data_IF_084367997950
#
_entry.id   IF_084367997950
#
_cell.length_a   1.000
_cell.length_b   1.000
_cell.length_c   1.000
_cell.angle_alpha   90.00
_cell.angle_beta   90.00
_cell.angle_gamma   90.00
#
_symmetry.space_group_name_H-M   'P 1'
#
loop_
_entity.id
_entity.type
_entity.pdbx_description
1 polymer ?
#
# COMPACT_ATOMS: atom_id res chain seq x y z
N UNK A 1 27.16 0.16 26.84
CA UNK A 1 26.06 -0.32 25.67
C UNK A 1 25.12 0.82 25.57
N UNK A 2 25.48 1.44 24.79
CA UNK A 2 24.79 2.55 24.05
C UNK A 2 23.97 2.68 22.72
N UNK A 3 23.77 1.56 22.01
CA UNK A 3 23.30 1.60 20.66
C UNK A 3 21.93 0.38 20.57
N UNK A 4 20.79 0.46 19.95
CA UNK A 4 20.19 -0.89 19.95
C UNK A 4 20.59 -2.33 19.28
N UNK A 5 20.07 -3.38 19.88
CA UNK A 5 20.98 -4.46 18.93
C UNK A 5 20.81 -4.27 17.80
N UNK A 6 19.55 -3.95 17.35
CA UNK A 6 19.44 -3.88 15.68
C UNK A 6 20.45 -3.31 15.38
N UNK A 7 20.96 -2.17 15.43
CA UNK A 7 21.81 -0.85 15.29
C UNK A 7 23.52 -1.83 14.74
N UNK A 8 23.49 -2.52 15.99
CA UNK A 8 24.97 -3.06 16.26
C UNK A 8 24.54 -4.17 15.19
N UNK A 9 24.26 -5.19 14.98
CA UNK A 9 24.04 -6.49 14.23
C UNK A 9 23.36 -6.22 12.71
N UNK A 10 23.65 -4.48 12.33
CA UNK A 10 23.13 -4.41 10.93
C UNK A 10 24.42 -4.99 9.98
N UNK A 11 23.83 -5.83 8.78
CA UNK A 11 24.77 -6.43 7.95
C UNK A 11 25.66 -5.44 6.94
N UNK A 12 27.20 -5.88 7.34
CA UNK A 12 28.18 -5.15 6.54
C UNK A 12 28.49 -5.28 4.78
N UNK A 13 27.86 -6.46 4.20
CA UNK A 13 27.55 -7.07 3.12
C UNK A 13 26.13 -7.13 2.61
N UNK A 14 25.82 -6.93 1.26
CA UNK A 14 24.69 -7.42 0.56
C UNK A 14 24.51 -8.91 1.05
N UNK A 15 25.42 -9.86 1.11
CA UNK A 15 25.31 -11.20 1.39
C UNK A 15 24.69 -11.26 2.75
N UNK A 16 24.63 -10.30 3.75
CA UNK A 16 24.70 -10.79 5.34
C UNK A 16 23.16 -10.33 5.37
N UNK A 17 22.70 -9.76 4.32
CA UNK A 17 21.10 -9.29 4.53
C UNK A 17 20.23 -10.62 4.32
N UNK A 18 19.32 -10.85 5.45
CA UNK A 18 18.17 -11.51 5.32
C UNK A 18 17.08 -11.31 4.73
N UNK A 19 16.76 -12.50 3.89
CA UNK A 19 15.90 -12.52 2.97
C UNK A 19 16.23 -11.12 1.41
N UNK A 20 14.61 -10.86 0.69
CA UNK A 20 15.23 -9.76 -0.57
C UNK A 20 15.94 -10.66 -1.15
N UNK A 21 15.73 -11.93 -1.43
CA UNK A 21 16.25 -12.49 -2.88
C UNK A 21 16.00 -12.52 -3.81
N UNK A 22 14.54 -11.99 -4.02
CA UNK A 22 14.34 -11.53 -5.45
C UNK A 22 15.07 -10.25 -6.11
N UNK A 23 16.33 -9.55 -5.05
CA UNK A 23 16.42 -8.08 -5.45
C UNK A 23 18.29 -8.35 -5.17
N UNK A 24 18.42 -9.34 -4.23
CA UNK A 24 20.03 -9.46 -3.64
C UNK A 24 20.53 -10.82 -4.22
N UNK A 25 19.77 -11.61 -4.58
CA UNK A 25 20.27 -12.79 -4.96
C UNK A 25 21.49 -12.50 -6.39
N UNK A 26 22.69 -13.39 -6.22
CA UNK A 26 23.60 -13.61 -7.52
C UNK A 26 22.92 -13.77 -9.10
N UNK A 27 22.82 -12.71 -9.75
CA UNK A 27 22.34 -12.68 -11.04
C UNK A 27 20.83 -11.85 -10.89
N UNK A 28 20.38 -11.29 -10.08
CA UNK A 28 19.39 -10.41 -10.19
C UNK A 28 19.67 -8.55 -10.57
N UNK A 29 18.88 -8.22 -11.40
CA UNK A 29 19.06 -7.03 -12.26
C UNK A 29 19.42 -5.97 -11.21
N UNK A 30 19.31 -5.71 -9.39
CA UNK A 30 19.36 -5.00 -8.61
C UNK A 30 20.67 -5.12 -8.13
N UNK A 31 21.44 -6.59 -8.07
CA UNK A 31 22.31 -6.78 -7.55
C UNK A 31 23.22 -6.39 -8.64
N UNK A 32 23.17 -7.01 -10.24
CA UNK A 32 24.14 -6.42 -10.90
C UNK A 32 24.21 -5.10 -11.10
N UNK A 33 23.44 -4.22 -11.49
CA UNK A 33 23.57 -2.77 -10.63
C UNK A 33 24.20 -1.97 -10.23
N UNK A 34 24.25 -2.41 -8.78
CA UNK A 34 24.82 -1.86 -7.65
C UNK A 34 26.13 -2.44 -7.16
N UNK A 35 26.70 -3.54 -8.37
CA UNK A 35 27.79 -4.08 -7.99
C UNK A 35 29.10 -3.41 -9.10
N UNK A 36 28.28 -2.45 -10.06
CA UNK A 36 28.72 -1.99 -10.73
C UNK A 36 29.68 -0.20 -10.12
N UNK A 37 30.64 0.29 -10.66
CA UNK A 37 31.28 1.18 -10.03
C UNK A 37 30.62 2.35 -10.14
N UNK A 38 29.17 2.56 -10.72
CA UNK A 38 27.91 4.02 -10.70
C UNK A 38 27.01 3.06 -9.69
N UNK A 39 26.89 3.77 -8.73
CA UNK A 39 25.34 3.38 -8.39
C UNK A 39 24.52 4.27 -8.97
N UNK A 40 23.12 3.54 -9.53
CA UNK A 40 21.88 4.09 -9.67
C UNK A 40 20.89 5.10 -8.89
N UNK A 41 20.50 6.22 -9.39
CA UNK A 41 19.23 6.98 -8.35
C UNK A 41 18.07 5.95 -7.98
N UNK A 42 17.68 5.35 -7.07
CA UNK A 42 16.91 4.48 -6.59
C UNK A 42 16.16 4.99 -5.60
N UNK A 43 14.71 4.38 -5.66
CA UNK A 43 12.90 4.29 -4.70
C UNK A 43 13.21 2.83 -4.21
N UNK A 44 13.02 2.81 -2.75
CA UNK A 44 13.11 1.55 -1.81
C UNK A 44 11.31 1.68 -1.69
N UNK A 45 10.35 1.02 -1.80
CA UNK A 45 9.04 1.23 -1.27
C UNK A 45 9.21 -0.37 -0.68
N UNK A 46 8.24 -0.61 0.36
CA UNK A 46 8.27 -1.71 1.58
C UNK A 46 8.00 -1.14 2.74
N UNK A 47 7.23 -2.62 3.62
CA UNK A 47 7.00 -2.00 4.80
C UNK A 47 8.26 -1.94 6.00
N UNK A 48 8.30 -1.63 6.99
CA UNK A 48 9.07 -1.25 8.29
C UNK A 48 10.28 -2.05 8.11
N UNK A 49 11.51 -2.31 8.34
CA UNK A 49 12.35 -3.19 9.10
C UNK A 49 12.69 -4.57 8.39
N UNK A 50 12.45 -4.11 6.84
CA UNK A 50 12.83 -5.35 5.31
C UNK A 50 14.08 -4.67 4.80
N UNK A 51 14.95 -3.84 5.50
CA UNK A 51 16.38 -3.90 5.23
C UNK A 51 17.07 -2.25 4.28
N UNK A 52 15.84 -1.20 4.04
CA UNK A 52 15.65 -0.46 3.05
C UNK A 52 16.82 0.09 3.60
N UNK A 53 17.29 0.72 4.71
CA UNK A 53 18.56 1.74 5.61
C UNK A 53 20.12 0.52 5.44
N UNK A 54 19.58 -0.31 5.81
CA UNK A 54 20.71 -1.37 5.57
C UNK A 54 21.47 -1.47 4.37
N UNK A 55 20.66 -2.17 3.43
CA UNK A 55 21.03 -2.07 1.96
C UNK A 55 21.87 -0.69 1.40
N UNK A 56 20.48 0.54 1.57
CA UNK A 56 21.29 1.87 1.38
C UNK A 56 23.03 2.34 1.79
N UNK A 57 22.77 1.97 2.82
CA UNK A 57 24.16 2.13 3.75
C UNK A 57 25.59 1.05 2.86
N UNK A 58 24.88 -0.58 3.13
CA UNK A 58 26.09 -1.11 2.13
C UNK A 58 26.53 -0.36 0.83
N UNK A 59 25.31 -0.04 -0.11
CA UNK A 59 25.61 0.53 -1.18
C UNK A 59 26.58 1.96 -1.24
N UNK A 60 26.45 2.32 -0.05
CA UNK A 60 27.66 3.77 -0.02
C UNK A 60 28.76 3.59 0.23
N UNK A 61 28.90 2.36 1.03
CA UNK A 61 30.35 1.93 1.68
C UNK A 61 30.81 1.44 0.74
N UNK A 62 30.33 0.33 -0.46
CA UNK A 62 31.01 -0.35 -1.73
C UNK A 62 31.29 0.50 -2.58
N UNK A 63 30.53 1.52 -2.53
CA UNK A 63 30.82 2.73 -3.63
C UNK A 63 31.89 4.00 -3.00
N UNK A 64 32.19 3.25 -1.98
CA UNK A 64 33.08 4.79 -1.57
C UNK A 64 32.77 6.17 -1.41
N UNK A 65 31.72 6.29 -1.57
CA UNK A 65 30.55 7.52 -1.58
C UNK A 65 30.47 8.22 -0.08
N UNK A 66 30.53 9.22 0.17
CA UNK A 66 30.14 9.87 1.57
C UNK A 66 28.61 9.60 1.27
N UNK A 67 28.11 9.25 2.81
CA UNK A 67 26.61 8.92 3.12
C UNK A 67 26.16 9.53 3.75
N UNK A 68 25.40 10.81 3.43
CA UNK A 68 24.23 11.67 3.80
C UNK A 68 22.99 10.94 3.92
N UNK A 69 22.24 10.93 5.42
CA UNK A 69 21.04 10.56 6.18
C UNK A 69 20.04 11.59 5.86
N UNK A 70 18.98 11.44 5.71
CA UNK A 70 17.93 12.84 6.21
C UNK A 70 16.65 11.87 6.29
N UNK A 71 15.82 12.57 6.73
CA UNK A 71 14.43 12.05 7.05
C UNK A 71 12.91 13.28 6.49
N UNK A 72 12.35 12.58 5.72
CA UNK A 72 11.27 13.53 5.21
C UNK A 72 10.62 14.36 6.45
N UNK A 73 10.08 13.45 7.17
CA UNK A 73 9.75 13.95 8.38
C UNK A 73 10.24 15.65 9.54
N UNK A 74 11.68 14.92 9.50
CA UNK A 74 12.15 16.25 9.87
C UNK A 74 12.63 16.80 8.93
N UNK A 75 13.60 16.90 7.87
CA UNK A 75 14.38 17.36 7.00
C UNK A 75 13.88 18.55 6.18
N UNK A 76 14.25 19.99 6.25
CA UNK A 76 13.67 21.16 5.39
C UNK A 76 14.28 21.32 4.17
N UNK A 77 13.99 22.36 3.31
CA UNK A 77 14.66 22.78 2.22
C UNK A 77 15.96 23.31 2.29
N UNK A 78 16.45 23.73 3.50
CA UNK A 78 18.11 24.40 4.07
C UNK A 78 18.86 22.23 4.18
N UNK A 79 18.75 21.73 4.86
CA UNK A 79 19.31 19.90 4.74
C UNK A 79 19.39 19.61 3.59
N UNK A 80 18.77 19.98 2.56
CA UNK A 80 18.88 18.98 1.33
C UNK A 80 19.85 19.92 0.50
N UNK A 81 19.88 21.03 0.66
CA UNK A 81 20.82 22.01 -0.04
C UNK A 81 22.32 22.30 0.87
N UNK A 82 22.89 21.85 2.07
CA UNK A 82 23.73 21.93 2.79
C UNK A 82 24.21 20.34 2.39
N UNK A 83 23.23 18.89 1.99
CA UNK A 83 23.98 17.97 1.33
C UNK A 83 24.62 18.85 0.09
N UNK A 84 24.45 19.32 -0.19
CA UNK A 84 24.78 19.60 -2.09
C UNK A 84 25.97 20.64 -1.49
N UNK A 85 26.00 21.50 -0.62
CA UNK A 85 27.52 22.15 -0.62
C UNK A 85 28.52 21.18 0.08
N UNK A 86 28.48 20.36 0.03
CA UNK A 86 29.21 19.26 0.69
C UNK A 86 29.70 18.46 -0.68
N UNK A 87 29.00 18.74 -2.09
CA UNK A 87 29.50 18.09 -3.19
C UNK A 87 30.92 18.86 -3.70
N UNK A 88 32.07 17.79 -4.39
CA UNK A 88 33.15 18.52 -4.23
C UNK A 88 34.24 18.86 -3.61
N UNK A 89 33.88 18.54 -2.04
CA UNK A 89 34.51 18.59 -1.01
C UNK A 89 35.65 17.46 -0.47
N UNK A 90 36.69 17.68 -0.02
CA UNK A 90 38.05 16.74 0.45
C UNK A 90 37.19 15.35 0.61
N UNK A 91 36.07 15.00 1.12
CA UNK A 91 35.37 14.31 2.07
C UNK A 91 34.70 13.42 0.92
N UNK A 92 34.25 14.24 -0.12
CA UNK A 92 33.31 13.42 -1.39
C UNK A 92 34.14 12.80 -2.57
N UNK A 93 35.36 12.60 -2.80
CA UNK A 93 36.19 12.44 -4.14
C UNK A 93 35.59 11.69 -4.67
N UNK A 94 34.53 10.35 -3.96
CA UNK A 94 33.85 9.24 -5.18
C UNK A 94 32.36 10.10 -5.22
N UNK A 95 31.87 10.72 -4.70
CA UNK A 95 30.76 11.64 -4.80
C UNK A 95 29.99 11.04 -3.84
N UNK A 96 28.52 12.21 -3.64
CA UNK A 96 28.00 12.02 -2.07
C UNK A 96 26.50 11.14 -3.08
N UNK A 97 26.56 10.60 -1.63
CA UNK A 97 24.86 9.66 -1.47
C UNK A 97 23.72 9.90 -0.65
N UNK A 98 23.22 10.57 -1.03
CA UNK A 98 21.88 11.35 -0.22
C UNK A 98 21.12 9.89 -0.19
N UNK A 99 20.47 9.52 1.08
CA UNK A 99 19.76 8.79 1.55
C UNK A 99 18.38 9.41 2.30
N UNK A 100 17.66 8.97 1.85
CA UNK A 100 16.43 9.92 2.13
C UNK A 100 15.18 8.57 3.07
N UNK A 101 15.26 8.97 3.84
CA UNK A 101 13.82 8.30 4.79
C UNK A 101 12.74 8.44 4.54
N UNK A 102 11.41 7.84 4.55
CA UNK A 102 10.24 8.67 4.32
C UNK A 102 9.66 9.46 4.04
N UNK A 103 10.03 9.20 2.22
CA UNK A 103 9.94 10.41 0.93
C UNK A 103 8.77 11.07 1.08
N UNK A 104 7.48 10.35 0.99
CA UNK A 104 6.30 11.13 1.14
C UNK A 104 5.77 11.61 2.27
N UNK A 105 6.62 12.44 3.07
CA UNK A 105 6.72 13.09 3.62
C UNK A 105 6.88 14.85 3.77
N UNK A 106 7.66 14.66 2.29
CA UNK A 106 8.35 15.80 1.73
C UNK A 106 7.18 16.72 0.58
N UNK A 107 6.95 17.25 0.61
CA UNK A 107 6.56 18.56 0.11
C UNK A 107 6.97 19.10 -1.38
N UNK A 108 6.59 18.96 -2.41
CA UNK A 108 6.41 19.09 -3.98
C UNK A 108 7.52 20.20 -3.92
N UNK A 109 7.94 21.09 -3.53
CA UNK A 109 8.96 22.05 -3.25
C UNK A 109 10.29 21.32 -3.04
N UNK A 110 10.52 20.56 -1.60
CA UNK A 110 11.24 20.12 -1.33
C UNK A 110 12.17 18.97 -2.35
N UNK A 111 10.68 17.91 -2.66
CA UNK A 111 11.05 17.19 -4.00
C UNK A 111 11.74 17.75 -4.89
N UNK A 112 11.01 18.60 -5.47
CA UNK A 112 11.53 20.13 -6.81
C UNK A 112 13.10 19.97 -6.57
N UNK A 113 13.70 20.30 -5.32
CA UNK A 113 15.12 20.65 -5.00
C UNK A 113 16.18 19.59 -5.21
N UNK A 114 15.59 18.26 -5.04
CA UNK A 114 16.18 17.09 -5.40
C UNK A 114 16.41 16.96 -6.55
N UNK A 115 15.39 17.85 -7.61
CA UNK A 115 15.43 17.32 -9.19
C UNK A 115 16.73 17.77 -10.14
N UNK A 116 17.68 18.65 -9.16
CA UNK A 116 18.74 19.62 -9.84
C UNK A 116 19.79 18.96 -9.58
N UNK A 117 20.04 18.13 -8.27
CA UNK A 117 21.09 17.79 -8.36
C UNK A 117 21.08 16.35 -9.12
N UNK A 118 20.11 15.24 -9.62
CA UNK A 118 19.67 14.24 -9.85
C UNK A 118 20.47 14.59 -11.65
N UNK A 119 20.22 16.03 -11.72
CA UNK A 119 19.93 15.88 -13.80
C UNK A 119 22.01 16.70 -14.09
N UNK A 120 22.46 17.11 -13.15
CA UNK A 120 23.97 16.90 -13.09
C UNK A 120 25.15 15.94 -12.55
N UNK A 121 24.18 14.74 -11.93
CA UNK A 121 25.01 13.35 -11.57
C UNK A 121 25.95 13.93 -10.34
N UNK A 122 26.21 15.07 -9.63
CA UNK A 122 26.86 15.18 -8.80
C UNK A 122 25.96 14.25 -6.79
N UNK A 123 24.75 13.93 -6.83
CA UNK A 123 24.36 12.99 -5.96
C UNK A 123 23.72 12.26 -6.89
N UNK A 124 23.95 10.57 -5.68
CA UNK A 124 23.57 9.79 -6.13
C UNK A 124 22.23 9.89 -5.12
N UNK A 125 20.69 9.18 -5.44
CA UNK A 125 19.75 9.94 -4.06
C UNK A 125 19.11 8.10 -4.30
N UNK A 126 19.36 7.88 -2.78
CA UNK A 126 18.32 6.53 -2.54
C UNK A 126 17.14 6.74 -1.56
N UNK A 127 16.01 7.17 -1.89
CA UNK A 127 15.00 7.22 -1.72
C UNK A 127 14.06 5.87 -0.28
N UNK A 128 13.06 6.11 0.42
CA UNK A 128 12.46 5.07 1.19
C UNK A 128 11.38 5.47 1.47
N UNK A 129 9.98 4.75 1.31
CA UNK A 129 9.13 4.82 1.44
C UNK A 129 8.15 3.56 2.08
N UNK A 130 7.09 3.91 2.72
CA UNK A 130 5.94 2.55 3.32
C UNK A 130 5.14 2.32 2.35
N UNK A 131 4.82 3.79 1.69
CA UNK A 131 3.56 3.67 0.95
C UNK A 131 4.29 3.38 -0.83
N UNK A 132 3.08 3.26 -1.39
CA UNK A 132 3.02 3.05 -2.70
C UNK A 132 3.35 4.34 -3.73
N UNK A 133 5.00 4.33 -3.89
CA UNK A 133 5.73 5.51 -4.33
C UNK A 133 4.99 5.93 -5.78
N UNK A 134 4.17 5.36 -6.61
CA UNK A 134 3.42 6.34 -7.53
C UNK A 134 2.71 7.38 -6.79
N UNK A 135 2.12 7.19 -5.63
CA UNK A 135 1.03 8.22 -5.45
C UNK A 135 1.66 9.55 -4.38
N UNK A 136 3.03 9.15 -4.08
CA UNK A 136 3.19 10.28 -3.13
C UNK A 136 4.81 10.81 -3.76
N UNK A 137 5.39 10.76 -4.58
CA UNK A 137 6.73 10.89 -5.01
C UNK A 137 6.40 10.89 -6.32
N UNK A 138 7.00 12.59 -6.69
CA UNK A 138 6.43 13.63 -7.96
C UNK A 138 7.15 12.78 -9.36
N UNK A 139 6.32 12.29 -10.84
CA UNK A 139 6.84 11.69 -11.62
C UNK A 139 8.32 11.93 -12.12
N UNK A 140 8.78 13.59 -11.97
CA UNK A 140 9.76 14.11 -12.44
C UNK A 140 11.24 13.32 -11.67
N UNK A 141 10.94 13.10 -10.58
CA UNK A 141 11.92 12.22 -9.74
C UNK A 141 11.72 10.49 -10.23
N UNK A 142 10.40 10.25 -10.19
CA UNK A 142 10.35 8.58 -10.71
C UNK A 142 10.85 8.23 -12.28
N UNK A 143 11.18 9.56 -12.91
CA UNK A 143 11.22 9.17 -14.34
C UNK A 143 13.11 8.97 -14.27
N UNK A 144 13.61 9.56 -13.13
CA UNK A 144 14.86 9.12 -12.89
C UNK A 144 15.75 8.45 -12.15
N UNK A 145 14.99 7.40 -11.16
CA UNK A 145 15.04 7.00 -10.32
C UNK A 145 14.54 5.28 -10.61
N UNK A 146 15.22 4.67 -10.11
CA UNK A 146 14.50 3.04 -10.04
C UNK A 146 13.76 2.27 -9.31
N UNK A 147 12.89 1.90 -9.08
CA UNK A 147 12.22 1.96 -8.21
C UNK A 147 12.18 0.14 -7.86
N UNK A 148 12.31 0.14 -6.46
CA UNK A 148 12.97 -1.49 -6.00
C UNK A 148 11.78 -1.67 -5.11
N UNK A 149 11.33 -2.67 -5.18
CA UNK A 149 10.06 -3.52 -3.64
C UNK A 149 11.00 -4.16 -3.04
N UNK A 150 11.00 -3.87 -1.51
CA UNK A 150 11.21 -4.66 -0.66
C UNK A 150 9.94 -5.81 -0.17
N UNK A 151 9.87 -6.69 0.06
CA UNK A 151 9.06 -7.62 0.50
C UNK A 151 8.75 -7.98 2.29
N UNK A 152 7.79 -8.06 2.68
CA UNK A 152 8.09 -8.63 4.15
C UNK A 152 8.97 -9.75 3.89
N UNK A 153 9.61 -10.33 5.08
CA UNK A 153 10.50 -11.21 5.30
C UNK A 153 9.52 -12.36 5.91
N UNK A 154 10.33 -13.30 5.37
CA UNK A 154 9.36 -14.48 5.57
C UNK A 154 9.28 -15.16 7.36
N UNK A 155 9.52 -15.93 7.86
CA UNK A 155 9.70 -16.60 9.37
C UNK A 155 10.76 -16.97 9.23
N UNK A 156 11.57 -17.80 7.84
CA UNK A 156 12.50 -18.31 8.16
C UNK A 156 13.61 -17.25 7.73
N UNK A 157 13.34 -16.34 6.98
CA UNK A 157 14.60 -15.17 7.14
C UNK A 157 14.85 -14.26 8.04
N UNK A 158 14.15 -14.24 9.02
CA UNK A 158 13.52 -13.50 10.24
C UNK A 158 14.93 -14.84 11.07
N UNK A 159 14.03 -16.13 11.05
CA UNK A 159 14.88 -17.13 12.31
C UNK A 159 16.19 -16.80 12.03
N UNK A 160 16.84 -16.83 10.47
CA UNK A 160 18.18 -16.77 10.13
C UNK A 160 18.96 -15.89 10.65
N UNK A 161 18.20 -14.40 10.76
CA UNK A 161 18.81 -13.43 10.80
C UNK A 161 18.73 -13.76 12.75
N UNK A 162 17.81 -14.06 13.04
CA UNK A 162 18.07 -14.25 14.54
C UNK A 162 18.89 -14.96 15.33
N UNK A 163 19.23 -16.26 14.22
CA UNK A 163 20.11 -17.21 14.47
C UNK A 163 21.83 -16.58 14.58
N UNK A 164 21.78 -15.61 13.13
CA UNK A 164 23.39 -14.58 12.94
C UNK A 164 23.46 -14.05 14.22
N UNK A 165 22.59 -13.35 14.88
CA UNK A 165 22.43 -12.29 16.07
C UNK A 165 22.74 -13.33 17.17
N UNK A 166 22.21 -14.33 17.92
CA UNK A 166 22.65 -14.76 18.67
C UNK A 166 24.24 -15.34 18.77
N UNK A 167 25.10 -15.74 17.50
CA UNK A 167 26.00 -16.10 16.89
C UNK A 167 27.05 -14.79 17.29
N UNK A 168 27.01 -13.84 16.69
CA UNK A 168 27.34 -12.35 16.89
C UNK A 168 27.51 -11.96 18.54
N UNK A 169 26.71 -11.88 19.02
CA UNK A 169 26.28 -11.87 20.29
C UNK A 169 27.47 -12.53 21.12
N UNK A 170 27.67 -13.57 20.64
CA UNK A 170 28.80 -14.82 21.51
C UNK A 170 30.02 -14.40 21.43
N UNK A 171 30.34 -14.27 20.02
CA UNK A 171 31.52 -13.64 19.07
C UNK A 171 31.92 -12.58 20.20
N UNK A 172 30.96 -11.44 20.53
CA UNK A 172 31.48 -10.23 21.49
C UNK A 172 31.34 -10.44 22.81
N UNK A 173 31.49 -11.99 23.17
CA UNK A 173 31.86 -12.12 24.92
C UNK A 173 30.64 -12.05 25.60
N UNK A 174 29.30 -12.59 24.83
CA UNK A 174 27.87 -12.41 25.29
C UNK A 174 27.49 -13.85 25.03
N UNK A 175 27.99 -14.79 25.90
CA UNK A 175 27.53 -16.38 25.17
C UNK A 175 25.97 -16.65 25.53
N UNK A 176 25.16 -16.29 24.09
CA UNK A 176 23.86 -16.75 24.54
C UNK A 176 22.96 -17.39 23.70
N UNK A 177 22.50 -18.51 24.38
CA UNK A 177 21.17 -19.95 23.79
C UNK A 177 20.08 -19.75 23.50
N UNK A 178 19.33 -19.86 22.86
CA UNK A 178 17.81 -20.15 22.58
C UNK A 178 17.20 -21.82 22.97
N UNK A 179 16.24 -21.51 23.89
CA UNK A 179 15.60 -23.35 23.96
C UNK A 179 15.17 -23.30 22.14
N UNK A 180 14.77 -25.16 22.18
CA UNK A 180 13.94 -25.07 21.09
C UNK A 180 13.03 -24.42 20.91
N UNK A 181 12.52 -23.74 19.93
CA UNK A 181 11.25 -23.48 19.52
C UNK A 181 11.47 -21.66 20.16
N UNK A 182 12.10 -21.25 20.44
CA UNK A 182 12.76 -19.65 21.03
C UNK A 182 12.30 -18.89 20.33
N UNK A 183 13.23 -18.94 19.25
CA UNK A 183 13.87 -17.88 18.20
C UNK A 183 12.45 -17.81 17.19
N UNK A 184 11.97 -19.43 17.12
CA UNK A 184 10.56 -19.56 16.02
C UNK A 184 9.40 -18.23 16.35
N UNK A 185 9.44 -18.47 17.80
CA UNK A 185 8.42 -17.92 18.11
C UNK A 185 8.64 -16.27 17.76
N UNK A 186 9.75 -15.80 18.11
CA UNK A 186 10.18 -14.39 18.28
C UNK A 186 10.12 -14.47 16.37
N UNK A 187 10.73 -14.79 15.60
CA UNK A 187 10.51 -15.01 14.33
C UNK A 187 9.33 -14.70 13.64
N UNK A 188 8.07 -15.60 13.99
CA UNK A 188 6.46 -15.33 13.54
C UNK A 188 5.77 -14.53 14.18
N UNK A 189 6.22 -13.93 15.51
CA UNK A 189 5.38 -12.67 16.16
C UNK A 189 6.41 -11.28 16.05
N UNK A 190 6.76 -11.26 14.69
CA UNK A 190 7.85 -10.15 13.95
C UNK A 190 7.69 -9.73 13.29
N UNK A 191 6.77 -10.75 12.06
CA UNK A 191 5.66 -10.09 10.70
C UNK A 191 6.27 -9.80 9.82
N UNK A 192 7.43 -10.27 8.85
CA UNK A 192 8.38 -10.03 8.66
C UNK A 192 9.34 -8.22 8.76
N UNK A 193 9.23 -7.87 9.67
CA UNK A 193 9.98 -7.29 10.37
C UNK A 193 11.23 -7.57 10.98
N UNK A 194 13.10 -7.36 10.99
CA UNK A 194 13.68 -7.64 11.41
C UNK A 194 14.30 -7.01 12.53
N UNK A 195 14.05 -5.60 12.30
CA UNK A 195 14.17 -4.67 13.41
C UNK A 195 13.05 -4.76 14.45
N UNK A 196 11.87 -5.19 14.46
CA UNK A 196 11.10 -5.71 15.56
C UNK A 196 12.00 -7.04 16.23
N UNK A 197 12.43 -7.41 15.26
CA UNK A 197 12.38 -8.97 15.95
C UNK A 197 13.53 -9.06 16.88
N UNK A 198 14.84 -8.16 16.18
CA UNK A 198 16.07 -7.56 17.06
C UNK A 198 15.59 -7.49 18.27
N UNK A 199 14.45 -6.47 18.37
CA UNK A 199 13.97 -5.34 19.48
C UNK A 199 13.81 -6.32 20.20
N UNK A 200 13.02 -7.52 20.24
CA UNK A 200 11.94 -8.79 21.02
C UNK A 200 13.18 -9.43 21.31
N UNK A 201 14.32 -9.99 20.59
CA UNK A 201 15.55 -10.49 20.83
C UNK A 201 16.31 -10.01 22.25
N UNK A 202 16.83 -8.73 21.77
CA UNK A 202 17.43 -7.85 22.72
C UNK A 202 16.59 -8.09 24.23
N UNK A 203 15.77 -7.57 23.92
CA UNK A 203 14.30 -7.72 25.23
C UNK A 203 14.44 -8.90 26.02
N UNK A 204 14.03 -10.43 25.11
CA UNK A 204 14.77 -11.59 25.93
C UNK A 204 15.76 -11.42 26.41
N UNK A 205 16.93 -11.46 26.04
CA UNK A 205 18.16 -11.66 26.47
C UNK A 205 18.49 -10.59 27.93
N UNK A 206 17.60 -9.58 27.89
CA UNK A 206 17.71 -8.80 28.87
C UNK A 206 17.12 -9.64 29.95
N UNK A 207 16.04 -10.10 29.90
CA UNK A 207 15.33 -10.97 31.06
C UNK A 207 15.84 -12.14 30.68
N UNK A 208 16.32 -12.62 29.93
CA UNK A 208 17.00 -14.33 30.45
C UNK A 208 18.09 -14.04 31.45
N UNK A 209 17.63 -15.81 32.10
CA UNK A 209 18.47 -15.45 33.44
C UNK A 209 20.04 -16.54 32.60
N UNK A 210 21.32 -15.38 33.86
CA UNK A 210 22.15 -15.85 33.80
C UNK A 210 22.63 -17.66 34.03
N UNK A 211 22.94 -18.52 33.59
CA UNK A 211 23.76 -19.87 34.15
C UNK A 211 25.50 -19.95 33.40
N UNK A 212 25.51 -20.89 34.05
CA UNK A 212 27.37 -21.15 34.25
C UNK A 212 28.17 -21.02 32.61
N UNK A 213 27.03 -20.94 31.67
CA UNK A 213 27.30 -21.10 30.53
C UNK A 213 26.65 -20.03 29.39
N UNK A 214 26.38 -19.29 30.17
CA UNK A 214 25.80 -17.98 29.45
C UNK A 214 24.39 -17.58 29.83
N UNK A 215 23.79 -16.75 29.00
CA UNK A 215 22.31 -16.84 29.44
C UNK A 215 21.63 -17.78 28.43
N UNK A 216 20.59 -17.93 28.97
CA UNK A 216 19.56 -19.04 28.14
C UNK A 216 18.22 -18.16 27.74
N UNK A 217 17.81 -17.91 26.78
CA UNK A 217 16.35 -17.42 26.50
C UNK A 217 15.67 -18.27 26.14
N UNK A 218 14.40 -18.73 26.95
CA UNK A 218 13.87 -19.30 27.34
C UNK A 218 12.60 -19.59 26.23
N UNK A 219 11.39 -20.43 25.48
CA UNK A 219 10.29 -19.89 25.32
C UNK A 219 9.41 -19.16 25.91
N UNK A 220 9.12 -19.19 27.51
CA UNK A 220 8.70 -18.04 28.30
C UNK A 220 9.26 -16.54 27.99
N UNK A 221 10.50 -16.76 28.19
CA UNK A 221 11.22 -15.07 27.80
C UNK A 221 11.03 -14.52 26.36
N UNK A 222 11.19 -15.61 25.22
CA UNK A 222 10.67 -15.39 24.42
C UNK A 222 8.82 -14.75 23.83
N UNK A 223 8.27 -15.65 24.58
CA UNK A 223 6.38 -14.95 24.41
C UNK A 223 6.20 -14.16 25.40
N UNK A 224 7.30 -13.78 26.72
CA UNK A 224 6.67 -12.56 27.17
C UNK A 224 7.70 -10.99 26.66
N UNK A 225 8.66 -11.40 25.65
CA UNK A 225 9.34 -10.45 24.49
C UNK A 225 8.46 -9.90 23.43
N UNK A 226 7.99 -11.06 23.01
CA UNK A 226 6.66 -10.79 22.25
C UNK A 226 5.53 -10.06 22.76
N UNK A 227 5.13 -9.28 22.81
CA UNK A 227 3.43 -8.91 23.45
C UNK A 227 2.97 -9.55 22.07
N UNK A 228 1.91 -10.10 23.07
CA UNK A 228 0.57 -10.82 22.43
C UNK A 228 0.08 -9.93 21.72
N UNK A 229 0.51 -9.70 20.71
CA UNK A 229 -0.35 -9.30 19.14
C UNK A 229 -0.63 -10.52 18.42
N UNK A 230 -1.98 -10.48 19.18
CA UNK A 230 -3.06 -10.85 17.97
C UNK A 230 -2.30 -11.66 17.36
N UNK A 231 -3.21 -12.67 17.55
CA UNK A 231 -2.61 -14.30 16.94
C UNK A 231 -2.94 -13.63 15.21
N UNK A 232 -1.65 -13.82 14.25
CA UNK A 232 -0.88 -12.98 13.36
C UNK A 232 -2.11 -14.22 12.30
N UNK A 233 -3.48 -12.80 12.00
CA UNK A 233 -3.37 -12.83 10.60
C UNK A 233 -2.35 -12.30 9.77
N UNK A 234 -1.57 -12.70 8.73
CA UNK A 234 -0.68 -12.44 7.82
C UNK A 234 -1.64 -11.43 6.67
N UNK A 235 -1.41 -10.33 7.70
CA UNK A 235 -1.23 -9.07 6.68
C UNK A 235 -0.51 -8.89 5.53
N UNK A 236 0.68 -9.92 5.50
CA UNK A 236 1.49 -10.15 4.28
C UNK A 236 1.35 -11.07 3.59
N UNK A 237 0.20 -12.29 3.58
CA UNK A 237 0.39 -13.22 2.72
C UNK A 237 -1.23 -13.33 2.33
N UNK A 238 -1.22 -14.30 2.05
CA UNK A 238 -2.37 -15.32 0.91
C UNK A 238 -3.37 -15.13 2.13
N UNK A 239 -3.45 -15.57 3.41
CA UNK A 239 -3.98 -15.46 4.42
C UNK A 239 -5.00 -14.27 5.16
N UNK A 240 -4.77 -13.22 4.67
CA UNK A 240 -5.13 -11.56 5.06
C UNK A 240 -5.96 -11.30 3.78
N UNK A 241 -5.32 -11.91 2.27
CA UNK A 241 -6.18 -11.58 1.49
C UNK A 241 -7.41 -12.60 0.87
N UNK A 242 -7.56 -13.98 1.19
CA UNK A 242 -8.33 -14.61 1.58
C UNK A 242 -9.72 -14.38 2.67
N UNK A 243 -9.10 -13.59 3.96
CA UNK A 243 -9.85 -13.62 5.13
C UNK A 243 -11.23 -11.86 4.24
N UNK A 244 -10.04 -10.73 3.82
CA UNK A 244 -10.79 -9.88 2.78
C UNK A 244 -11.70 -10.25 1.65
N UNK A 245 -11.72 -11.19 0.76
CA UNK A 245 -12.04 -12.07 -0.17
C UNK A 245 -13.20 -12.52 0.46
N UNK A 246 -13.41 -13.65 1.64
CA UNK A 246 -13.72 -14.61 2.49
C UNK A 246 -15.07 -13.71 3.31
N UNK A 247 -15.08 -12.42 3.40
CA UNK A 247 -15.88 -11.42 4.41
C UNK A 247 -16.44 -10.72 2.95
N UNK A 248 -15.97 -10.79 1.55
CA UNK A 248 -16.74 -10.23 0.32
C UNK A 248 -17.35 -11.52 0.34
N UNK A 249 -17.14 -12.59 -0.03
CA UNK A 249 -17.79 -13.69 -0.76
C UNK A 249 -18.90 -13.80 0.55
N UNK A 250 -19.10 -13.85 2.06
CA UNK A 250 -19.74 -14.23 2.64
C UNK A 250 -20.81 -13.01 1.99
N UNK A 251 -20.33 -12.07 2.37
CA UNK A 251 -21.26 -11.01 2.20
C UNK A 251 -21.96 -11.22 1.19
N UNK A 252 -21.57 -11.16 -0.28
CA UNK A 252 -22.09 -11.34 -2.05
C UNK A 252 -23.15 -12.56 -1.54
N UNK A 253 -22.81 -13.53 -1.03
CA UNK A 253 -23.21 -14.62 -0.54
C UNK A 253 -24.75 -14.61 0.51
N UNK A 254 -24.57 -13.58 0.69
CA UNK A 254 -26.15 -13.12 1.70
C UNK A 254 -25.75 -14.32 3.27
N UNK A 255 -24.42 -14.36 3.41
CA UNK A 255 -24.23 -14.76 4.94
C UNK A 255 -23.76 -14.01 5.56
N UNK A 256 -24.66 -13.70 6.48
CA UNK A 256 -24.49 -12.43 7.95
C UNK A 256 -23.22 -13.66 8.82
N UNK A 257 -23.65 -14.17 9.29
CA UNK A 257 -22.44 -15.22 10.28
C UNK A 257 -21.07 -14.82 9.65
N UNK A 258 -20.82 -15.79 8.69
CA UNK A 258 -19.74 -15.68 8.16
C UNK A 258 -19.35 -14.15 7.62
N UNK A 259 -20.01 -13.60 7.00
CA UNK A 259 -19.92 -12.28 7.11
C UNK A 259 -19.00 -11.47 8.18
N UNK A 260 -19.56 -11.76 9.69
CA UNK A 260 -18.83 -11.10 10.84
C UNK A 260 -18.49 -11.74 11.59
N UNK A 261 -18.19 -13.35 11.20
CA UNK A 261 -16.86 -14.22 11.19
C UNK A 261 -15.52 -13.97 10.82
N UNK A 262 -15.29 -13.73 9.33
CA UNK A 262 -14.25 -12.93 8.27
C UNK A 262 -13.69 -11.56 9.20
N UNK A 263 -14.79 -10.03 9.16
CA UNK A 263 -14.74 -9.48 10.02
C UNK A 263 -13.97 -9.10 11.28
N UNK A 264 -14.70 -9.80 11.73
CA UNK A 264 -13.74 -10.28 13.71
C UNK A 264 -12.58 -10.62 13.20
N UNK A 265 -12.08 -11.88 12.20
CA UNK A 265 -10.79 -12.56 12.41
C UNK A 265 -9.90 -11.19 11.31
N UNK A 266 -10.31 -10.09 10.92
CA UNK A 266 -9.84 -8.84 10.05
C UNK A 266 -9.58 -7.99 11.20
N UNK A 267 -10.20 -7.98 12.20
CA UNK A 267 -10.09 -6.55 13.09
C UNK A 267 -9.55 -7.29 14.49
N UNK A 268 -9.35 -8.20 14.62
CA UNK A 268 -8.35 -9.20 15.42
C UNK A 268 -6.89 -8.97 14.63
N UNK A 269 -6.89 -9.17 13.68
CA UNK A 269 -5.60 -9.13 12.88
C UNK A 269 -4.77 -7.30 12.43
N UNK A 270 -5.60 -6.74 13.27
CA UNK A 270 -5.19 -5.29 13.26
C UNK A 270 -5.68 -4.34 12.32
N UNK A 271 -6.10 -5.37 10.66
CA UNK A 271 -6.29 -4.35 9.62
C UNK A 271 -8.08 -3.45 9.41
N UNK A 272 -8.56 -2.58 10.67
CA UNK A 272 -9.78 -1.86 10.64
C UNK A 272 -9.57 -1.17 9.02
N UNK A 273 -9.04 -0.39 8.91
CA UNK A 273 -8.90 0.09 7.53
C UNK A 273 -8.91 -0.88 6.39
N UNK A 274 -8.67 -1.86 5.75
CA UNK A 274 -8.71 -2.81 4.67
C UNK A 274 -10.39 -3.09 5.38
N UNK A 275 -10.89 -3.50 5.96
CA UNK A 275 -12.27 -3.92 6.80
C UNK A 275 -13.06 -2.95 5.83
N UNK A 276 -12.82 -1.57 6.21
CA UNK A 276 -13.64 -0.49 6.26
C UNK A 276 -13.51 -0.44 4.65
N UNK A 277 -13.01 -0.35 3.80
CA UNK A 277 -12.55 0.02 2.56
C UNK A 277 -12.82 -1.40 1.53
N UNK A 278 -13.18 -2.29 2.33
CA UNK A 278 -13.88 -3.24 1.80
C UNK A 278 -15.15 -3.32 1.69
N UNK A 279 -15.98 -2.46 2.91
CA UNK A 279 -17.66 -2.76 3.07
C UNK A 279 -18.02 -1.67 1.93
N UNK A 280 -16.91 -0.42 2.12
CA UNK A 280 -17.23 0.39 1.36
C UNK A 280 -17.54 -0.07 -0.47
N UNK A 281 -16.81 -0.84 -1.03
CA UNK A 281 -16.82 -1.34 -2.05
C UNK A 281 -17.73 -2.70 -2.35
N UNK A 282 -18.35 -3.34 -1.67
CA UNK A 282 -18.98 -4.41 -1.44
C UNK A 282 -20.52 -3.87 -1.47
N UNK A 283 -20.47 -2.00 -0.49
CA UNK A 283 -21.94 -1.52 -0.94
C UNK A 283 -22.26 -1.44 -1.98
N UNK A 284 -21.65 -0.29 -2.84
CA UNK A 284 -21.52 -0.20 -4.22
C UNK A 284 -21.15 -1.35 -5.31
N UNK A 285 -20.63 -2.57 -5.48
CA UNK A 285 -20.59 -3.63 -6.38
C UNK A 285 -21.69 -4.54 -6.17
N UNK A 286 -21.68 -4.88 -4.73
CA UNK A 286 -22.41 -6.13 -4.92
C UNK A 286 -24.00 -5.63 -4.18
N UNK A 287 -24.60 -4.99 -3.47
CA UNK A 287 -25.98 -4.17 -3.30
C UNK A 287 -26.32 -3.48 -4.24
N UNK A 288 -25.30 -2.69 -4.40
CA UNK A 288 -25.75 -0.93 -5.48
C UNK A 288 -26.86 -0.74 -5.32
N UNK A 289 -27.60 -1.14 -6.93
CA UNK A 289 -28.89 -0.37 -6.95
C UNK A 289 -29.92 -0.68 -6.46
N UNK A 290 -29.79 -2.31 -5.75
CA UNK A 290 -30.86 -2.72 -4.93
C UNK A 290 -31.30 -2.39 -4.07
N UNK A 291 -30.33 -1.62 -3.40
CA UNK A 291 -30.65 -1.22 -1.91
C UNK A 291 -29.79 0.33 -1.78
N UNK A 292 -30.23 1.40 -2.41
CA UNK A 292 -29.00 2.92 -2.65
C UNK A 292 -28.86 3.26 -1.38
N UNK A 293 -29.57 3.09 0.00
CA UNK A 293 -29.01 3.52 0.61
C UNK A 293 -28.05 2.72 1.97
N UNK A 294 -27.98 1.27 1.21
CA UNK A 294 -26.92 0.96 1.85
C UNK A 294 -25.79 1.62 1.98
N UNK A 295 -25.21 2.28 0.67
CA UNK A 295 -23.91 2.64 0.57
C UNK A 295 -23.56 3.90 1.71
N UNK A 296 -24.73 4.94 1.87
CA UNK A 296 -24.84 5.74 3.03
C UNK A 296 -24.85 5.24 4.43
N UNK A 297 -25.21 4.28 4.40
CA UNK A 297 -25.39 3.34 6.01
C UNK A 297 -24.08 2.89 6.21
N UNK A 298 -23.48 2.62 5.74
CA UNK A 298 -22.05 2.29 5.72
C UNK A 298 -20.78 2.67 5.30
N UNK A 299 -21.49 3.88 4.54
CA UNK A 299 -20.39 5.24 4.93
C UNK A 299 -19.86 5.44 6.61
N UNK A 300 -21.47 5.95 7.23
CA UNK A 300 -22.01 6.24 8.33
C UNK A 300 -21.32 5.26 9.22
N UNK A 301 -21.16 3.71 9.19
CA UNK A 301 -20.70 3.01 10.10
C UNK A 301 -19.27 3.28 9.73
N UNK A 302 -18.24 3.08 8.77
CA UNK A 302 -17.29 3.32 8.39
C UNK A 302 -16.48 4.81 9.14
N UNK A 303 -17.47 5.44 8.90
CA UNK A 303 -17.04 7.12 9.71
C UNK A 303 -16.73 7.20 11.18
N UNK A 304 -18.01 6.28 11.94
CA UNK A 304 -18.18 5.78 13.45
C UNK A 304 -17.12 4.91 13.75
N UNK A 305 -16.58 4.03 12.98
CA UNK A 305 -15.15 3.37 13.23
C UNK A 305 -14.07 3.94 13.13
N UNK A 306 -13.89 4.76 12.71
CA UNK A 306 -12.69 5.73 12.23
C UNK A 306 -12.55 6.51 13.38
N UNK A 307 -13.75 7.30 13.58
CA UNK A 307 -13.98 8.26 14.80
C UNK A 307 -13.69 7.53 16.52
N UNK A 308 -14.23 6.00 16.58
CA UNK A 308 -14.04 5.73 17.82
C UNK A 308 -12.93 4.76 18.09
N UNK A 309 -12.27 4.65 17.12
CA UNK A 309 -11.56 3.24 16.71
C UNK A 309 -11.64 1.98 17.66
N UNK A 310 -10.71 0.90 17.60
CA UNK A 310 -11.10 -0.09 18.32
C UNK A 310 -10.55 0.17 20.08
N UNK A 311 -11.53 -0.54 20.59
CA UNK A 311 -12.14 -1.91 20.13
C UNK A 311 -14.03 -1.74 20.23
N UNK A 312 -14.26 -0.44 20.28
CA UNK A 312 -15.49 -0.05 19.62
C UNK A 312 -16.12 0.09 18.44
N UNK A 313 -15.06 0.40 17.44
CA UNK A 313 -15.01 0.53 15.65
C UNK A 313 -15.57 -1.11 15.72
N UNK A 314 -15.44 -2.02 16.25
CA UNK A 314 -16.12 -3.33 15.77
C UNK A 314 -17.87 -3.44 15.79
N UNK A 315 -18.12 -2.45 16.84
CA UNK A 315 -19.55 -2.26 16.57
C UNK A 315 -20.06 -2.07 15.54
N UNK A 316 -19.92 -0.80 15.05
CA UNK A 316 -20.41 0.00 13.54
C UNK A 316 -20.27 -1.33 12.29
N UNK A 317 -19.03 -1.19 12.50
CA UNK A 317 -18.39 -2.36 11.31
C UNK A 317 -19.14 -3.52 11.13
N UNK A 318 -19.46 -3.97 12.19
CA UNK A 318 -20.59 -5.29 12.37
C UNK A 318 -21.72 -5.19 11.91
N UNK A 319 -22.63 -4.26 11.94
CA UNK A 319 -23.55 -3.83 11.63
C UNK A 319 -23.85 -3.05 9.88
N UNK A 320 -22.83 -2.72 9.62
CA UNK A 320 -22.51 -2.38 8.34
C UNK A 320 -22.28 -3.90 7.39
N UNK A 321 -21.11 -5.43 8.37
CA UNK A 321 -21.28 -6.44 7.60
C UNK A 321 -22.53 -7.24 7.20
N UNK A 322 -23.45 -6.78 8.24
CA UNK A 322 -24.79 -7.43 8.21
C UNK A 322 -25.76 -6.82 7.28
N UNK A 323 -25.74 -5.44 7.73
CA UNK A 323 -26.81 -4.76 6.22
C UNK A 323 -26.26 -5.51 5.54
N UNK A 324 -25.21 -5.16 4.51
CA UNK A 324 -24.75 -5.76 3.46
C UNK A 324 -25.22 -6.96 2.92
N UNK A 325 -25.13 -8.11 3.60
CA UNK A 325 -25.20 -9.13 3.75
C UNK A 325 -26.65 -9.94 3.82
N UNK A 326 -27.52 -9.07 4.34
CA UNK A 326 -28.92 -9.28 4.33
C UNK A 326 -29.68 -8.29 3.38
N UNK A 327 -29.27 -7.39 2.55
CA UNK A 327 -29.46 -6.30 1.54
C UNK A 327 -29.86 -7.16 0.38
N UNK A 328 -30.94 -7.18 -0.70
CA UNK A 328 -30.67 -7.78 -1.83
C UNK A 328 -29.51 -6.96 -2.90
N UNK A 329 -29.31 -7.96 -3.70
CA UNK A 329 -27.65 -8.03 -4.27
C UNK A 329 -28.58 -7.63 -5.71
N UNK A 330 -27.19 -6.76 -5.98
CA UNK A 330 -27.09 -6.15 -7.76
C UNK A 330 -25.82 -5.50 -7.93
N UNK A 331 -25.36 -6.23 -9.24
CA UNK A 331 -24.20 -5.84 -9.53
C UNK A 331 -24.11 -4.73 -10.44
N UNK A 332 -25.49 -3.94 -10.99
CA UNK A 332 -25.83 -3.51 -12.41
C UNK A 332 -24.88 -2.55 -12.44
N UNK A 333 -24.63 -1.38 -11.32
CA UNK A 333 -23.96 -0.52 -11.77
C UNK A 333 -22.09 -0.80 -11.81
N UNK A 334 -21.79 -1.29 -10.94
CA UNK A 334 -20.70 -2.33 -11.16
C UNK A 334 -20.50 -3.08 -12.92
N UNK A 335 -21.39 -3.48 -13.29
CA UNK A 335 -21.13 -4.15 -14.69
C UNK A 335 -20.80 -3.07 -15.91
N UNK A 336 -22.05 -1.84 -15.41
CA UNK A 336 -22.47 -1.17 -16.25
C UNK A 336 -20.89 -0.35 -16.71
N UNK A 337 -20.28 0.00 -15.48
CA UNK A 337 -18.96 1.07 -16.07
C UNK A 337 -18.44 -0.01 -16.10
N UNK A 338 -17.72 -1.16 -15.49
CA UNK A 338 -16.69 -2.30 -16.53
C UNK A 338 -17.20 -2.18 -17.69
N UNK A 339 -18.16 -2.50 -18.83
CA UNK A 339 -18.69 -2.41 -20.09
C UNK A 339 -18.32 -1.18 -21.07
N UNK A 340 -18.38 -0.32 -20.13
CA UNK A 340 -17.85 1.43 -20.60
C UNK A 340 -16.33 1.02 -20.74
N UNK A 341 -15.89 0.90 -19.99
CA UNK A 341 -14.18 0.77 -19.49
C UNK A 341 -13.64 -0.02 -20.49
N UNK A 342 -14.36 -0.80 -21.07
CA UNK A 342 -14.01 -2.13 -21.78
C UNK A 342 -14.11 -1.86 -23.26
N UNK A 343 -14.81 -0.65 -24.10
CA UNK A 343 -15.56 -0.54 -24.79
C UNK A 343 -14.48 0.57 -25.19
N UNK A 344 -14.15 1.69 -23.94
CA UNK A 344 -13.12 2.41 -24.05
C UNK A 344 -11.47 2.18 -24.30
N UNK A 345 -11.30 0.72 -23.46
CA UNK A 345 -10.19 0.39 -23.84
C UNK A 345 -10.09 -0.60 -24.85
N UNK A 346 -11.05 -0.63 -25.42
CA UNK A 346 -11.15 -1.45 -26.86
C UNK A 346 -10.88 -0.61 -28.34
N UNK A 347 -10.80 1.19 -27.75
CA UNK A 347 -10.31 2.26 -28.69
C UNK A 347 -12.00 2.47 -29.32
N UNK A 348 -12.95 2.65 -28.73
CA UNK A 348 -14.65 2.49 -29.18
C UNK A 348 -15.11 3.65 -28.30
N UNK A 349 -14.07 5.16 -28.73
CA UNK A 349 -14.73 6.11 -27.76
C UNK A 349 -15.68 7.39 -28.81
N UNK A 350 -15.33 7.54 -30.04
CA UNK A 350 -15.68 8.27 -31.05
C UNK A 350 -16.06 10.06 -30.38
N UNK A 351 -16.03 11.12 -31.20
CA UNK A 351 -16.45 12.25 -30.35
C UNK A 351 -17.61 12.35 -29.82
N UNK A 352 -17.63 13.19 -28.67
CA UNK A 352 -19.21 13.55 -28.27
C UNK A 352 -20.02 13.95 -29.15
N UNK A 353 -21.09 13.99 -29.24
CA UNK A 353 -22.24 14.31 -30.02
C UNK A 353 -22.35 15.66 -30.16
N UNK A 354 -22.52 16.36 -31.17
CA UNK A 354 -22.47 18.00 -31.35
C UNK A 354 -23.59 18.82 -30.47
N UNK A 355 -24.84 18.06 -30.45
CA UNK A 355 -25.85 18.69 -29.37
C UNK A 355 -25.16 18.45 -27.71
N UNK A 356 -24.48 17.19 -27.57
CA UNK A 356 -23.66 17.58 -25.98
C UNK A 356 -22.28 17.96 -25.78
N UNK A 357 -21.69 18.79 -26.81
CA UNK A 357 -21.00 19.45 -26.73
C UNK A 357 -20.74 20.73 -25.90
N UNK A 358 -19.72 21.55 -25.51
CA UNK A 358 -19.89 22.95 -24.92
C UNK A 358 -20.05 23.73 -25.83
N UNK A 359 -21.13 24.95 -25.46
CA UNK A 359 -21.49 26.16 -26.27
C UNK A 359 -20.32 26.97 -26.94
N UNK A 360 -18.94 27.04 -26.35
CA UNK A 360 -17.93 27.26 -27.24
C UNK A 360 -17.13 26.99 -28.51
N UNK A 361 -18.46 25.67 -29.00
CA UNK A 361 -17.55 24.99 -29.54
C UNK A 361 -17.92 25.64 -31.36
N UNK A 362 -18.46 26.94 -31.68
CA UNK A 362 -18.45 27.62 -32.28
C UNK A 362 -17.94 28.14 -33.02
N UNK A 363 -16.48 27.88 -33.64
CA UNK A 363 -15.59 28.41 -33.94
C UNK A 363 -16.15 28.72 -35.83
N UNK A 364 -15.20 29.69 -36.36
CA UNK A 364 -15.51 29.97 -37.90
C UNK A 364 -15.93 28.65 -38.44
N UNK A 365 -14.96 27.27 -38.44
CA UNK A 365 -15.08 26.34 -39.43
C UNK A 365 -16.23 25.24 -38.41
N UNK A 366 -17.05 25.27 -37.94
CA UNK A 366 -17.82 24.52 -37.43
C UNK A 366 -18.86 24.35 -38.69
N UNK A 367 -19.11 23.49 -38.98
CA UNK A 367 -19.76 22.98 -40.19
C UNK A 367 -21.32 23.08 -39.49
N UNK A 368 -21.54 22.85 -38.23
CA UNK A 368 -23.47 22.80 -38.02
C UNK A 368 -23.29 24.04 -36.65
N UNK A 369 -23.64 24.87 -36.85
CA UNK A 369 -23.60 26.00 -36.08
C UNK A 369 -25.05 26.09 -35.21
N UNK A 370 -24.56 26.07 -33.73
CA UNK A 370 -26.15 25.94 -32.76
C UNK A 370 -25.68 24.83 -32.43
N UNK A 371 -25.81 24.37 -30.90
CA UNK A 371 -25.49 23.42 -30.40
C UNK A 371 -26.59 22.28 -30.39
N UNK A 372 -27.97 22.60 -30.58
CA UNK A 372 -29.30 22.20 -31.09
C UNK A 372 -29.70 20.83 -30.26
N UNK A 373 -29.37 21.15 -28.79
CA UNK A 373 -29.19 20.03 -27.80
C UNK A 373 -30.95 20.60 -26.95
N UNK A 374 -31.73 19.39 -26.86
CA UNK A 374 -32.90 19.82 -26.69
C UNK A 374 -32.75 19.37 -25.24
N UNK A 375 -32.85 20.12 -24.45
CA UNK A 375 -33.07 20.19 -23.01
C UNK A 375 -34.81 19.61 -22.20
N UNK A 376 -34.04 18.57 -21.57
CA UNK A 376 -35.11 17.40 -21.30
C UNK A 376 -36.20 17.96 -20.43
N UNK A 377 -35.78 18.88 -19.63
CA UNK A 377 -36.94 19.99 -18.47
C UNK A 377 -38.27 20.44 -19.40
N UNK A 378 -37.63 21.07 -20.31
CA UNK A 378 -38.67 21.18 -21.77
C UNK A 378 -40.27 20.32 -22.45
N UNK A 379 -39.58 19.45 -22.01
CA UNK A 379 -40.24 17.95 -22.55
C UNK A 379 -41.09 17.31 -21.39
N UNK A 380 -42.36 16.34 -22.08
CA UNK A 380 -43.13 15.65 -20.68
C UNK A 380 -42.49 15.02 -20.33
N UNK A 381 -42.86 14.78 -18.89
CA UNK A 381 -41.94 13.89 -18.09
C UNK A 381 -40.66 14.12 -17.88
N UNK A 382 -39.91 15.21 -18.29
CA UNK A 382 -38.71 15.94 -18.24
C UNK A 382 -37.94 14.90 -18.85
N UNK A 383 -38.10 14.11 -20.23
CA UNK A 383 -37.49 13.53 -20.99
C UNK A 383 -38.10 13.68 -22.40
N UNK A 384 -36.69 13.82 -23.71
CA UNK A 384 -36.71 14.21 -24.98
C UNK A 384 -35.83 12.96 -25.48
N UNK A 385 -36.07 12.52 -26.61
CA UNK A 385 -35.16 11.40 -27.15
C UNK A 385 -34.49 12.18 -27.92
N UNK A 386 -33.12 12.00 -27.70
CA UNK A 386 -32.20 12.57 -28.78
C UNK A 386 -30.66 11.30 -28.47
N UNK A 387 -29.80 11.53 -29.17
CA UNK A 387 -28.43 10.67 -28.45
C UNK A 387 -28.09 11.50 -28.29
N UNK A 388 -27.35 10.57 -27.06
CA UNK A 388 -26.33 10.97 -25.82
C UNK A 388 -24.78 9.79 -25.98
N UNK A 389 -25.27 9.01 -26.93
CA UNK A 389 -23.92 8.36 -27.11
C UNK A 389 -22.78 8.60 -28.05
N UNK A 390 -21.52 9.06 -28.24
CA UNK A 390 -21.21 8.76 -29.66
C UNK A 390 -21.66 7.88 -30.82
N UNK A 391 -21.23 7.97 -32.07
CA UNK A 391 -22.23 7.32 -33.31
C UNK A 391 -21.42 5.90 -33.23
N UNK A 392 -19.94 5.79 -33.00
CA UNK A 392 -19.58 4.39 -32.58
C UNK A 392 -20.57 3.62 -31.91
N UNK A 393 -21.09 4.18 -30.51
CA UNK A 393 -21.72 3.67 -29.23
C UNK A 393 -23.31 3.60 -29.34
N UNK A 394 -24.21 4.17 -30.82
CA UNK A 394 -25.06 4.31 -30.86
C UNK A 394 -25.79 2.71 -30.50
N UNK A 395 -26.65 2.75 -29.74
CA UNK A 395 -27.97 1.60 -29.27
C UNK A 395 -26.85 0.67 -28.17
N UNK A 396 -25.79 1.40 -28.11
CA UNK A 396 -24.98 0.35 -26.64
C UNK A 396 -25.68 0.45 -25.39
N UNK A 397 -26.00 -0.68 -24.62
CA UNK A 397 -27.10 -0.38 -23.21
C UNK A 397 -25.40 -0.87 -23.00
N UNK A 398 -25.15 0.25 -21.63
CA UNK A 398 -24.24 -0.39 -20.40
C UNK A 398 -25.08 -0.91 -19.26
N UNK A 399 -26.06 -0.32 -18.84
CA UNK A 399 -26.85 -0.52 -17.42
C UNK A 399 -28.18 -0.95 -18.01
N UNK A 400 -27.67 -2.31 -17.37
CA UNK A 400 -29.11 -3.56 -17.35
C UNK A 400 -29.44 -3.68 -15.90
N UNK A 401 -31.03 -3.43 -16.31
CA UNK A 401 -31.48 -3.61 -14.66
C UNK A 401 -31.97 -5.02 -13.70
N UNK A 402 -31.28 -4.79 -12.76
CA UNK A 402 -31.23 -6.03 -11.83
C UNK A 402 -32.77 -6.43 -11.44
N UNK A 403 -33.01 -7.62 -11.42
CA UNK A 403 -33.98 -8.56 -11.18
C UNK A 403 -34.29 -8.27 -9.37
N UNK A 404 -34.48 -7.11 -8.76
CA UNK A 404 -34.92 -6.58 -7.57
C UNK A 404 -35.93 -5.51 -7.43
N UNK A 405 -36.48 -5.43 -6.46
CA UNK A 405 -37.62 -4.80 -6.55
C UNK A 405 -37.52 -3.34 -6.85
N UNK A 406 -36.50 -2.83 -6.46
CA UNK A 406 -35.85 -0.70 -6.83
C UNK A 406 -35.61 -1.28 -8.37
N UNK A 407 -34.76 -1.70 -8.48
CA UNK A 407 -34.72 -1.23 -9.95
C UNK A 407 -35.69 -1.52 -11.05
N UNK A 408 -36.87 -2.94 -10.48
CA UNK A 408 -37.61 -3.24 -11.57
C UNK A 408 -38.66 -1.69 -11.23
N UNK A 409 -38.69 -1.26 -10.25
CA UNK A 409 -39.37 -0.25 -10.05
C UNK A 409 -38.68 1.03 -10.90
N UNK A 410 -37.91 0.99 -11.06
CA UNK A 410 -37.17 2.59 -11.63
C UNK A 410 -37.63 2.02 -13.25
N UNK A 411 -37.36 -0.15 -14.04
CA UNK A 411 -37.48 -0.01 -14.93
C UNK A 411 -39.01 0.24 -15.75
N UNK A 412 -39.81 -0.06 -14.69
CA UNK A 412 -41.46 -0.33 -15.45
C UNK A 412 -41.46 1.45 -15.53
N UNK A 413 -41.24 2.67 -14.40
CA UNK A 413 -41.15 4.19 -14.35
C UNK A 413 -40.93 4.29 -16.26
N UNK A 414 -39.46 4.00 -16.22
CA UNK A 414 -38.61 4.36 -17.64
C UNK A 414 -39.26 3.70 -18.92
N UNK A 415 -39.84 2.78 -18.95
CA UNK A 415 -40.61 1.83 -19.74
C UNK A 415 -41.91 2.88 -20.21
N UNK A 416 -42.84 2.87 -19.07
CA UNK A 416 -43.98 3.92 -19.04
C UNK A 416 -43.85 5.21 -20.10
N UNK A 417 -42.62 5.97 -19.66
CA UNK A 417 -41.99 7.01 -20.20
C UNK A 417 -41.76 7.41 -21.29
N UNK A 418 -40.77 6.17 -22.05
CA UNK A 418 -40.14 6.07 -23.35
C UNK A 418 -41.43 5.21 -24.48
N UNK A 419 -41.97 4.18 -24.13
CA UNK A 419 -42.74 3.48 -24.49
C UNK A 419 -41.91 1.98 -24.96
#
# INVERSE_FOLDING_TARGET
>A
MSSPLADRLRPRTLDEVCGQRHLLAPGCVFRRAVSGPRVPNMIFYGPPGVGKTTVARILAKQSGMLLHQLNGTSAGTADIKSVLADVGTFGAHSGVLLYLDEIQYLNKKQQQSLLECLEDGSVTLIASTTENPYFYVYNALLSRAAVFEFKPLSPEDVLLGLKNALRRLSDEGMPVRAEEGALELLAESCGGDMRKALGNLEFAVLAAREQDDGRLVTRQDAAGAAPRGAMRYDKSGDGHYDCISALQKSIRGSDPDAAVHYLARILEGGDMLSACRRLLVIAAEDVGLAYPMAMAVTKACVDSALQLGMPEAQLPLAEAAILLATAPKSNSAHNAILKAAADIRAGKVGPVPRQLQNRHFDGEDAAVKGQNYLYPHDYANHWVAQQYLPDELRGTVYYEYGDNKTEQAAKAYWQKVKG
#
